data_IF_162005433781
#
_entry.id   IF_162005433781
#
_cell.length_a   1.000
_cell.length_b   1.000
_cell.length_c   1.000
_cell.angle_alpha   90.00
_cell.angle_beta   90.00
_cell.angle_gamma   90.00
#
_symmetry.space_group_name_H-M   'P 1'
#
loop_
_entity.id
_entity.type
_entity.pdbx_description
1 polymer ?
#
# COMPACT_ATOMS: atom_id res chain seq x y z
N UNK A 1 -4.92 -9.72 -6.36
CA UNK A 1 -4.57 -10.57 -6.82
C UNK A 1 -5.97 -10.87 -7.02
N UNK A 2 -6.51 -10.94 -8.44
CA UNK A 2 -7.69 -10.30 -9.21
C UNK A 2 -8.91 -11.67 -8.66
N UNK A 3 -10.06 -11.18 -8.67
CA UNK A 3 -11.14 -11.94 -8.23
C UNK A 3 -12.15 -12.39 -9.52
N UNK A 4 -11.70 -11.70 -10.49
CA UNK A 4 -12.59 -12.10 -12.02
C UNK A 4 -11.37 -11.98 -13.42
N UNK A 5 -10.18 -12.68 -13.05
CA UNK A 5 -9.08 -12.72 -14.29
C UNK A 5 -8.95 -10.90 -15.41
N UNK A 6 -9.22 -9.90 -14.55
CA UNK A 6 -9.69 -8.45 -15.27
C UNK A 6 -8.16 -7.84 -15.03
N UNK A 7 -7.51 -7.34 -16.43
CA UNK A 7 -6.52 -6.69 -16.70
C UNK A 7 -6.28 -5.72 -15.62
N UNK A 8 -7.55 -4.87 -15.62
CA UNK A 8 -7.49 -3.70 -14.66
C UNK A 8 -7.25 -3.55 -13.33
N UNK A 9 -8.05 -4.88 -12.52
CA UNK A 9 -7.51 -5.29 -11.09
C UNK A 9 -5.98 -5.21 -10.62
N UNK A 10 -4.87 -5.80 -12.18
CA UNK A 10 -3.77 -5.86 -11.63
C UNK A 10 -3.37 -4.93 -11.85
N UNK A 11 -3.59 -3.90 -12.74
CA UNK A 11 -2.90 -2.73 -12.99
C UNK A 11 -3.11 -1.73 -11.35
N UNK A 12 -4.70 -1.28 -11.40
CA UNK A 12 -4.40 -1.16 -9.69
C UNK A 12 -3.37 -1.81 -8.58
N UNK A 13 -3.82 -2.84 -8.14
CA UNK A 13 -2.85 -3.31 -7.92
C UNK A 13 -1.40 -3.08 -7.63
N UNK A 14 -1.07 -3.18 -9.24
CA UNK A 14 0.72 -3.32 -9.05
C UNK A 14 0.65 -1.57 -9.05
N UNK A 15 0.22 -0.48 -9.06
CA UNK A 15 0.51 0.64 -8.85
C UNK A 15 0.72 0.81 -7.21
N UNK A 16 -0.30 -0.13 -6.14
CA UNK A 16 -0.90 0.46 -5.56
C UNK A 16 1.08 -0.40 -4.59
N UNK A 17 1.32 -1.90 -5.07
CA UNK A 17 2.47 -2.48 -4.85
C UNK A 17 3.77 -1.49 -5.05
N UNK A 18 3.47 -1.10 -6.01
CA UNK A 18 4.94 -0.01 -6.36
C UNK A 18 5.34 1.02 -5.31
N UNK A 19 3.82 1.76 -4.83
CA UNK A 19 4.10 2.60 -3.90
C UNK A 19 4.65 2.14 -2.91
N UNK A 20 3.81 1.04 -2.64
CA UNK A 20 4.41 1.02 -1.06
C UNK A 20 5.65 0.56 -0.96
N UNK A 21 6.24 -0.57 -2.16
CA UNK A 21 7.62 -1.05 -2.16
C UNK A 21 8.26 -0.16 -2.53
N UNK A 22 8.65 0.94 -3.15
CA UNK A 22 9.38 2.63 -3.27
C UNK A 22 9.19 3.86 -2.13
N UNK A 23 8.19 3.79 -1.69
CA UNK A 23 7.84 5.02 -0.82
C UNK A 23 8.47 4.40 0.68
N UNK A 24 8.05 3.46 0.86
CA UNK A 24 8.19 3.00 2.38
C UNK A 24 9.93 2.16 2.81
N UNK A 25 10.50 2.06 1.86
CA UNK A 25 11.74 0.98 1.83
C UNK A 25 11.72 -0.43 1.48
N UNK A 26 10.93 -1.05 1.23
CA UNK A 26 10.70 -2.56 0.94
C UNK A 26 11.21 -2.55 -0.11
N UNK A 27 12.00 -1.81 -0.80
CA UNK A 27 12.56 -2.24 -1.68
C UNK A 27 14.42 -2.65 -1.29
N UNK A 28 14.66 -2.46 -0.02
CA UNK A 28 15.45 -3.02 0.20
C UNK A 28 15.29 -4.48 1.04
N UNK A 29 17.02 -4.89 1.05
CA UNK A 29 17.19 -6.40 1.60
C UNK A 29 16.80 -6.68 3.23
N UNK A 30 16.08 -7.60 3.70
CA UNK A 30 16.24 -7.68 4.74
C UNK A 30 16.85 -9.01 5.45
N UNK A 31 17.76 -8.91 6.57
CA UNK A 31 18.33 -9.99 7.21
C UNK A 31 17.39 -11.42 7.32
N UNK A 32 16.14 -11.38 7.75
CA UNK A 32 15.53 -12.29 7.66
C UNK A 32 13.71 -12.11 7.64
N UNK A 33 13.35 -12.70 7.45
CA UNK A 33 11.92 -12.72 7.11
C UNK A 33 10.59 -12.56 7.98
N UNK A 34 11.20 -12.23 9.41
CA UNK A 34 10.54 -11.42 10.56
C UNK A 34 10.71 -10.02 10.51
N UNK A 35 11.83 -9.63 10.00
CA UNK A 35 12.19 -8.22 9.87
C UNK A 35 11.38 -7.53 8.57
N UNK A 36 11.46 -8.04 7.17
CA UNK A 36 10.45 -7.80 6.17
C UNK A 36 8.74 -7.82 6.83
N UNK A 37 8.37 -8.81 7.47
CA UNK A 37 7.05 -8.63 8.15
C UNK A 37 6.70 -7.67 8.99
N UNK A 38 7.66 -7.19 9.75
CA UNK A 38 7.24 -6.23 10.78
C UNK A 38 7.48 -4.44 9.49
N UNK A 39 8.25 -4.48 8.97
CA UNK A 39 8.36 -3.77 7.83
C UNK A 39 7.75 -3.54 6.99
N UNK A 40 6.83 -4.10 6.23
CA UNK A 40 5.48 -4.34 5.92
C UNK A 40 4.29 -4.36 6.59
N UNK A 41 4.00 -4.58 7.45
CA UNK A 41 2.93 -4.48 8.52
C UNK A 41 2.97 -2.80 9.10
N UNK A 42 3.82 -2.31 9.10
CA UNK A 42 4.62 -0.58 9.10
C UNK A 42 4.30 -0.21 8.08
N UNK A 43 4.61 -0.70 6.74
CA UNK A 43 4.31 0.57 5.65
C UNK A 43 2.74 0.54 5.41
N UNK A 44 1.77 -0.94 5.65
CA UNK A 44 0.71 -0.94 4.79
C UNK A 44 -0.07 0.05 6.26
N UNK A 45 0.22 0.18 7.70
CA UNK A 45 -0.48 1.17 8.29
C UNK A 45 -0.05 2.56 7.84
N UNK A 46 1.37 3.11 7.50
CA UNK A 46 1.35 3.93 7.02
C UNK A 46 0.68 4.74 5.38
N UNK A 47 0.44 3.67 4.83
CA UNK A 47 -0.36 4.10 3.74
C UNK A 47 -1.53 4.14 4.27
N UNK A 48 -2.26 3.04 4.71
CA UNK A 48 -3.64 3.59 5.11
C UNK A 48 -4.11 5.11 6.12
N UNK A 49 -2.88 4.89 7.04
CA UNK A 49 -3.24 6.04 7.87
C UNK A 49 -2.80 7.67 7.80
N UNK A 50 -1.47 7.55 7.07
CA UNK A 50 -0.77 9.00 7.27
C UNK A 50 -0.49 9.35 5.88
N UNK A 51 -0.29 8.55 5.03
CA UNK A 51 -0.66 8.83 3.27
C UNK A 51 -1.29 9.50 2.89
N UNK A 52 -1.45 10.82 2.96
CA UNK A 52 -2.68 11.52 1.86
C UNK A 52 -2.41 11.41 0.32
N UNK A 53 -3.70 11.37 0.31
CA UNK A 53 -3.88 11.24 -1.39
C UNK A 53 -4.00 12.37 -2.29
N UNK A 54 -3.62 13.10 -3.39
CA UNK A 54 -4.36 14.15 -3.63
C UNK A 54 -5.65 13.41 -4.46
N UNK A 55 -5.98 12.48 -5.33
CA UNK A 55 -7.12 12.32 -5.42
C UNK A 55 -8.31 12.05 -4.73
N UNK A 56 -8.07 11.82 -3.73
CA UNK A 56 -9.06 11.71 -2.24
C UNK A 56 -9.38 13.00 -1.56
N UNK A 57 -8.64 13.83 -2.24
CA UNK A 57 -8.54 15.31 -1.41
C UNK A 57 -7.76 15.71 -0.72
N UNK A 58 -6.53 15.00 -0.41
CA UNK A 58 -5.49 15.21 0.50
C UNK A 58 -6.04 14.48 1.70
N UNK A 59 -6.71 13.27 1.45
CA UNK A 59 -7.85 12.35 2.66
C UNK A 59 -6.50 11.27 2.32
N UNK A 60 -6.46 10.13 3.93
CA UNK A 60 -5.92 9.00 3.85
C UNK A 60 -7.26 7.92 3.12
N UNK A 61 -6.57 7.07 2.88
CA UNK A 61 -7.24 5.93 2.53
C UNK A 61 -8.43 5.70 3.47
N UNK A 62 -7.80 5.12 4.87
CA UNK A 62 -8.58 5.08 5.85
C UNK A 62 -9.80 5.95 6.26
N UNK A 63 -9.33 7.43 6.12
CA UNK A 63 -10.54 8.22 6.52
C UNK A 63 -11.50 8.28 5.42
N UNK A 64 -11.11 7.73 4.04
CA UNK A 64 -12.83 7.63 3.24
C UNK A 64 -13.39 6.39 3.33
N UNK A 65 -12.44 5.20 3.75
CA UNK A 65 -13.43 4.01 4.16
C UNK A 65 -14.14 3.94 5.14
N UNK A 66 -13.52 4.55 6.52
CA UNK A 66 -14.40 5.11 7.84
C UNK A 66 -15.38 5.50 7.80
N UNK A 67 -15.68 6.59 6.76
CA UNK A 67 -16.71 7.85 6.72
C UNK A 67 -17.45 7.00 5.51
N UNK A 68 -17.30 5.81 4.72
CA UNK A 68 -18.70 5.32 3.57
C UNK A 68 -19.31 4.47 4.91
#
# INVERSE_FOLDING_TARGET
>A
MTEENHCYENSVAERINKTIKFEFWLYNTFDCFKEAQIALKQAVFLYNNVRVHQHLGFLTPNFIYQAA
#
